data_IF_308612926559
#
_entry.id   IF_308612926559
#
_cell.length_a   1.000
_cell.length_b   1.000
_cell.length_c   1.000
_cell.angle_alpha   90.00
_cell.angle_beta   90.00
_cell.angle_gamma   90.00
#
_symmetry.space_group_name_H-M   'P 1'
#
loop_
_entity.id
_entity.type
_entity.pdbx_description
1 polymer ?
#
# COMPACT_ATOMS: atom_id res chain seq x y z
N UNK A 1 6.93 6.09 -20.39
CA UNK A 1 8.15 6.26 -21.30
C UNK A 1 8.56 5.21 -22.40
N UNK A 2 8.36 3.69 -22.03
CA UNK A 2 8.37 2.59 -23.16
C UNK A 2 7.40 3.12 -23.92
N UNK A 3 5.96 3.66 -23.21
CA UNK A 3 4.28 3.64 -24.04
C UNK A 3 4.77 4.67 -25.07
N UNK A 4 5.34 5.67 -25.02
CA UNK A 4 5.68 6.63 -26.41
C UNK A 4 6.78 5.95 -27.42
N UNK A 5 7.55 5.47 -26.75
CA UNK A 5 8.68 5.05 -27.89
C UNK A 5 8.03 3.55 -28.82
N UNK A 6 6.96 2.48 -27.78
CA UNK A 6 6.23 1.82 -28.50
C UNK A 6 4.88 2.41 -29.57
N UNK A 7 4.34 3.52 -29.69
CA UNK A 7 3.71 4.31 -30.25
C UNK A 7 4.72 4.68 -31.65
N UNK A 8 5.60 5.47 -30.92
CA UNK A 8 6.26 5.62 -32.36
C UNK A 8 7.06 4.75 -33.05
N UNK A 9 7.40 3.65 -32.24
CA UNK A 9 7.68 2.44 -33.50
C UNK A 9 6.46 1.71 -34.01
N UNK A 10 5.25 1.89 -33.84
CA UNK A 10 4.22 0.92 -34.36
C UNK A 10 3.72 1.92 -35.76
N UNK A 11 4.18 3.11 -35.89
CA UNK A 11 4.83 3.34 -37.17
C UNK A 11 5.76 2.84 -38.63
N UNK A 12 6.44 2.03 -37.67
CA UNK A 12 7.01 1.12 -38.34
C UNK A 12 6.41 -0.33 -38.69
N UNK A 13 6.29 -1.14 -37.71
CA UNK A 13 6.10 -2.61 -37.52
C UNK A 13 4.31 -2.69 -36.26
N UNK A 14 3.73 -2.62 -37.20
CA UNK A 14 2.01 -3.25 -36.40
C UNK A 14 2.18 -3.59 -35.30
N UNK A 15 3.05 -4.83 -34.95
CA UNK A 15 3.06 -5.89 -33.96
C UNK A 15 3.14 -4.49 -32.50
N UNK A 16 4.39 -3.38 -32.91
CA UNK A 16 4.12 -2.73 -31.80
C UNK A 16 3.06 -2.35 -31.01
N UNK A 17 1.47 -2.22 -31.26
CA UNK A 17 0.09 -1.89 -31.04
C UNK A 17 0.06 -2.79 -29.70
N UNK A 18 0.77 -3.84 -29.60
CA UNK A 18 0.27 -4.94 -28.68
C UNK A 18 0.65 -4.05 -27.31
N UNK A 19 1.30 -3.32 -27.21
CA UNK A 19 1.72 -2.42 -26.19
C UNK A 19 0.94 -1.62 -25.53
N UNK A 20 -0.43 -1.03 -26.36
CA UNK A 20 -1.09 -0.17 -26.04
C UNK A 20 -2.27 -1.30 -25.30
N UNK A 21 -2.52 -2.67 -25.61
CA UNK A 21 -3.23 -3.40 -24.23
C UNK A 21 -2.87 -3.45 -23.07
N UNK A 22 -3.53 -2.51 -22.09
CA UNK A 22 -3.87 -2.46 -20.64
C UNK A 22 -3.40 -4.02 -19.72
N UNK A 23 -3.97 -4.63 -20.40
CA UNK A 23 -3.35 -5.99 -19.62
C UNK A 23 -2.19 -6.53 -19.94
N UNK A 24 -1.36 -6.15 -21.13
CA UNK A 24 0.55 -6.56 -21.28
C UNK A 24 0.99 -5.85 -20.63
N UNK A 25 0.66 -4.62 -20.69
CA UNK A 25 1.34 -3.30 -19.99
C UNK A 25 0.76 -3.71 -18.01
N UNK A 26 -0.10 -4.05 -17.86
CA UNK A 26 -0.13 -4.53 -16.55
C UNK A 26 0.79 -5.58 -16.09
N UNK A 27 1.07 -6.78 -17.09
CA UNK A 27 1.88 -7.79 -16.91
C UNK A 27 3.27 -7.72 -16.85
N UNK A 28 3.97 -6.79 -18.10
CA UNK A 28 4.87 -6.09 -18.13
C UNK A 28 5.37 -4.94 -16.56
N UNK A 29 4.53 -4.50 -15.93
CA UNK A 29 4.91 -3.70 -15.02
C UNK A 29 4.78 -4.64 -13.93
N UNK A 30 4.15 -6.09 -13.43
CA UNK A 30 4.60 -6.71 -12.38
C UNK A 30 5.94 -7.33 -12.81
N UNK A 31 6.25 -7.83 -13.95
CA UNK A 31 7.41 -8.46 -14.41
C UNK A 31 8.45 -7.42 -13.61
N UNK A 32 8.49 -6.17 -14.45
CA UNK A 32 9.29 -5.35 -14.12
C UNK A 32 9.98 -4.98 -12.67
N UNK A 33 9.24 -4.75 -11.95
CA UNK A 33 8.89 -4.30 -11.01
C UNK A 33 10.04 -5.53 -9.96
N UNK A 34 9.10 -6.87 -10.42
CA UNK A 34 9.40 -7.95 -9.43
C UNK A 34 11.10 -8.32 -10.29
N UNK A 35 11.18 -8.29 -11.11
CA UNK A 35 12.94 -8.16 -11.53
C UNK A 35 13.71 -7.30 -11.52
N UNK A 36 13.30 -5.83 -11.16
CA UNK A 36 14.45 -4.73 -10.51
C UNK A 36 14.30 -4.93 -9.06
N UNK A 37 13.53 -5.70 -8.25
CA UNK A 37 13.56 -6.19 -7.04
C UNK A 37 14.39 -7.32 -6.41
N UNK A 38 14.09 -8.37 -7.48
CA UNK A 38 15.17 -9.58 -7.33
C UNK A 38 16.66 -9.27 -7.68
N UNK A 39 16.73 -8.44 -9.01
CA UNK A 39 18.28 -8.00 -9.15
C UNK A 39 19.09 -7.33 -8.18
N UNK A 40 18.45 -5.49 -7.57
CA UNK A 40 18.98 -4.56 -7.21
C UNK A 40 18.64 -5.24 -5.69
N UNK A 41 18.08 -5.62 -4.74
CA UNK A 41 17.77 -6.50 -3.59
C UNK A 41 19.42 -7.12 -2.79
N UNK A 42 19.88 -8.17 -3.64
CA UNK A 42 20.90 -8.71 -2.77
C UNK A 42 22.24 -7.10 -2.79
N UNK A 43 22.61 -6.08 -3.41
CA UNK A 43 22.80 -5.12 -3.67
C UNK A 43 22.62 -3.97 -2.96
N UNK A 44 21.29 -4.00 -2.63
CA UNK A 44 21.31 -2.70 -1.46
C UNK A 44 21.30 -3.45 -0.42
N UNK A 45 20.77 -4.54 0.30
CA UNK A 45 20.81 -4.97 1.36
C UNK A 45 22.94 -5.23 2.32
N UNK A 46 23.37 -5.78 0.98
CA UNK A 46 24.92 -5.82 1.46
C UNK A 46 25.17 -4.40 1.93
N UNK A 47 24.46 -3.35 0.49
CA UNK A 47 24.95 -1.66 1.24
C UNK A 47 24.41 -1.09 2.73
N UNK A 48 23.02 -1.74 2.78
CA UNK A 48 22.71 -1.54 3.98
C UNK A 48 23.55 -1.80 5.18
N UNK A 49 23.87 -3.02 5.31
CA UNK A 49 25.11 -4.05 6.05
C UNK A 49 25.83 -3.44 6.27
N UNK A 50 26.77 -2.45 4.99
CA UNK A 50 28.03 -1.94 5.33
C UNK A 50 27.71 -0.76 5.78
N UNK A 51 26.55 0.06 5.52
CA UNK A 51 26.70 1.33 6.65
C UNK A 51 26.28 1.32 8.42
N UNK A 52 26.17 -0.35 8.53
CA UNK A 52 25.37 -0.69 10.00
C UNK A 52 24.21 -0.38 10.19
N UNK A 53 23.21 0.00 9.01
CA UNK A 53 21.51 0.20 9.17
C UNK A 53 20.99 -0.66 9.68
N UNK A 54 21.49 -1.11 11.19
CA UNK A 54 20.56 -1.62 11.86
C UNK A 54 19.24 -1.72 12.90
N UNK A 55 18.59 -2.38 12.49
CA UNK A 55 17.26 -1.99 13.48
C UNK A 55 18.17 -2.39 14.96
N UNK A 56 17.92 -1.53 15.95
CA UNK A 56 18.07 -1.23 17.12
C UNK A 56 16.89 -1.58 18.08
N UNK A 57 16.42 -2.88 18.60
CA UNK A 57 15.10 -3.67 18.93
C UNK A 57 14.97 -2.95 20.26
N UNK A 58 13.46 -2.76 19.95
CA UNK A 58 13.25 -2.31 21.39
C UNK A 58 13.31 -3.19 22.94
N UNK A 59 14.19 -2.46 24.26
CA UNK A 59 13.86 -3.79 25.24
C UNK A 59 12.39 -3.78 25.30
N UNK A 60 11.81 -3.07 25.51
CA UNK A 60 10.13 -3.45 25.31
C UNK A 60 9.28 -4.34 25.21
N UNK A 61 9.89 -5.22 23.66
CA UNK A 61 9.02 -6.10 22.50
C UNK A 61 9.45 -7.30 23.32
N UNK A 62 8.92 -8.39 22.71
CA UNK A 62 8.93 -10.10 22.66
C UNK A 62 9.96 -10.43 22.44
N UNK A 63 11.07 -11.20 23.64
CA UNK A 63 12.52 -11.52 23.68
C UNK A 63 12.83 -12.65 22.58
N UNK A 64 11.45 -13.06 21.74
CA UNK A 64 12.08 -13.72 20.33
C UNK A 64 12.87 -12.28 19.56
N UNK A 65 12.15 -11.64 19.67
CA UNK A 65 13.05 -10.03 18.55
C UNK A 65 14.83 -9.98 18.87
N UNK A 66 14.95 -10.20 19.93
CA UNK A 66 16.64 -10.07 20.13
C UNK A 66 17.39 -10.62 19.27
N UNK A 67 17.02 -11.96 19.03
CA UNK A 67 17.52 -12.58 17.88
C UNK A 67 17.83 -11.38 16.44
N UNK A 68 17.16 -10.81 15.85
CA UNK A 68 16.51 -10.18 14.78
C UNK A 68 17.55 -8.77 14.65
N UNK A 69 18.65 -8.54 15.75
CA UNK A 69 19.37 -7.54 16.26
C UNK A 69 20.72 -7.49 15.27
N UNK A 70 20.54 -6.43 14.45
CA UNK A 70 21.36 -6.06 13.23
C UNK A 70 20.94 -6.35 11.94
N UNK A 71 19.81 -7.37 11.90
CA UNK A 71 19.31 -7.15 10.10
C UNK A 71 18.93 -5.93 10.13
N UNK A 72 19.54 -5.33 8.49
CA UNK A 72 19.18 -4.55 7.92
C UNK A 72 17.41 -3.68 7.80
N UNK A 73 17.57 -2.11 8.32
CA UNK A 73 16.26 -1.71 7.69
C UNK A 73 16.15 -0.67 6.75
N UNK A 74 14.91 0.24 6.57
CA UNK A 74 14.76 0.81 4.73
C UNK A 74 14.90 0.03 3.79
N UNK A 75 14.81 -1.50 3.70
CA UNK A 75 14.00 -2.40 2.44
C UNK A 75 13.12 -1.48 2.16
N UNK A 76 12.67 -0.54 2.24
CA UNK A 76 11.27 0.06 1.49
C UNK A 76 11.56 0.63 0.22
N UNK A 77 13.11 1.09 0.41
CA UNK A 77 13.77 1.80 -0.74
C UNK A 77 14.02 0.82 -2.09
N UNK A 78 14.02 -0.28 -1.74
CA UNK A 78 13.75 -1.15 -2.76
C UNK A 78 12.50 -1.19 -3.40
N UNK A 79 11.39 -1.18 -2.44
CA UNK A 79 9.81 -1.13 -3.21
C UNK A 79 9.38 -0.04 -3.97
N UNK A 80 10.13 1.01 -3.21
CA UNK A 80 9.91 2.67 -3.97
C UNK A 80 10.20 2.74 -5.34
N UNK A 81 11.65 1.87 -5.67
CA UNK A 81 12.40 2.23 -6.71
C UNK A 81 11.57 1.01 -7.79
N UNK A 82 11.49 0.19 -7.40
CA UNK A 82 10.36 -0.92 -8.45
C UNK A 82 9.76 -0.06 -8.67
N UNK A 83 8.63 0.33 -8.09
CA UNK A 83 7.17 0.53 -8.44
C UNK A 83 7.80 1.69 -9.08
N UNK A 84 8.42 2.71 -8.66
CA UNK A 84 8.93 4.37 -9.71
C UNK A 84 8.84 3.70 -10.97
N UNK A 85 10.07 3.19 -11.33
CA UNK A 85 10.53 2.80 -12.82
C UNK A 85 9.44 2.08 -13.35
N UNK A 86 8.94 0.75 -12.56
CA UNK A 86 7.80 0.15 -13.33
C UNK A 86 6.50 0.70 -14.02
N UNK A 87 5.99 1.97 -13.14
CA UNK A 87 5.31 3.00 -13.35
C UNK A 87 5.71 3.79 -14.56
N UNK A 88 7.10 4.45 -14.80
CA UNK A 88 7.37 5.37 -15.57
C UNK A 88 7.49 4.88 -16.46
N UNK A 89 8.28 3.49 -17.03
CA UNK A 89 7.87 2.57 -18.21
C UNK A 89 6.50 2.12 -18.62
N UNK A 90 5.97 1.59 -17.76
CA UNK A 90 4.34 1.05 -18.43
C UNK A 90 3.59 1.99 -18.43
N UNK A 91 3.52 3.03 -17.42
CA UNK A 91 1.93 3.66 -17.18
C UNK A 91 1.79 4.96 -18.42
N UNK A 92 0.52 5.59 -18.95
CA UNK A 92 0.84 6.63 -19.33
C UNK A 92 0.85 7.74 -18.28
N UNK A 93 1.89 8.30 -18.46
CA UNK A 93 2.44 9.49 -17.73
C UNK A 93 1.76 10.48 -17.98
N UNK A 94 0.91 10.90 -18.71
CA UNK A 94 -0.07 12.19 -19.00
C UNK A 94 -1.87 12.04 -18.12
N UNK A 95 -1.66 10.68 -17.51
CA UNK A 95 -2.65 9.99 -16.94
C UNK A 95 -2.65 11.23 -15.64
N UNK A 96 -3.86 11.72 -15.34
CA UNK A 96 -3.78 12.45 -13.82
C UNK A 96 -3.80 11.65 -12.54
N UNK A 97 -4.25 10.19 -12.81
CA UNK A 97 -4.56 9.41 -11.91
C UNK A 97 -3.31 9.01 -11.52
N UNK A 98 -2.44 8.55 -12.43
CA UNK A 98 -1.07 8.14 -11.87
C UNK A 98 -0.03 8.98 -11.74
N UNK A 99 -0.26 10.45 -11.91
CA UNK A 99 0.60 11.13 -11.25
C UNK A 99 0.32 11.53 -9.98
N UNK A 100 -0.64 11.67 -9.71
CA UNK A 100 -1.25 11.24 -8.11
C UNK A 100 -1.24 10.29 -7.12
N UNK A 101 -1.23 8.87 -7.78
CA UNK A 101 -1.34 7.48 -7.16
C UNK A 101 0.73 7.75 -6.84
N UNK A 102 1.04 7.91 -7.85
CA UNK A 102 2.85 8.34 -7.67
C UNK A 102 3.18 8.97 -6.94
N UNK A 103 3.23 10.75 -7.29
CA UNK A 103 3.18 11.45 -6.15
C UNK A 103 3.07 11.93 -4.42
N UNK A 104 1.63 10.85 -4.45
CA UNK A 104 1.22 10.20 -2.95
C UNK A 104 2.37 9.54 -2.71
N UNK A 105 2.35 8.19 -3.40
CA UNK A 105 3.18 6.83 -2.66
C UNK A 105 4.79 7.53 -2.58
N UNK A 106 5.24 8.20 -3.29
CA UNK A 106 6.64 8.82 -3.26
C UNK A 106 6.60 9.59 -2.25
N UNK A 107 5.77 10.70 -1.76
CA UNK A 107 6.06 11.72 -0.73
C UNK A 107 5.69 11.15 0.51
N UNK A 108 4.76 9.70 0.84
CA UNK A 108 4.72 9.33 2.39
C UNK A 108 6.13 8.35 1.92
N UNK A 109 6.61 8.02 1.59
CA UNK A 109 7.56 7.41 1.06
C UNK A 109 8.76 7.98 1.75
N UNK A 110 9.26 9.82 1.24
CA UNK A 110 10.23 10.45 2.11
C UNK A 110 10.07 10.84 3.22
N UNK A 111 8.86 11.39 3.73
CA UNK A 111 8.10 10.90 5.21
C UNK A 111 8.70 9.59 5.86
N UNK A 112 8.93 8.59 5.44
CA UNK A 112 8.85 7.28 6.22
C UNK A 112 10.86 7.77 5.90
N UNK A 113 11.40 7.85 5.08
CA UNK A 113 12.80 8.17 5.07
C UNK A 113 13.17 9.00 5.48
N UNK A 114 12.83 10.04 5.70
CA UNK A 114 13.07 10.92 7.17
C UNK A 114 13.26 10.66 8.37
N UNK A 115 11.75 9.69 8.71
CA UNK A 115 11.95 9.13 9.96
C UNK A 115 12.81 7.83 9.95
N UNK A 116 13.18 7.14 9.23
CA UNK A 116 13.87 5.57 9.82
C UNK A 116 16.05 6.48 9.68
N UNK A 117 15.71 7.34 8.77
CA UNK A 117 17.14 8.06 8.34
C UNK A 117 17.35 8.86 9.91
N UNK A 118 16.70 9.02 10.52
CA UNK A 118 16.86 9.89 11.73
C UNK A 118 16.93 8.50 12.76
N UNK A 119 16.36 7.50 12.64
CA UNK A 119 16.68 6.94 13.95
C UNK A 119 17.98 5.70 13.36
N UNK A 120 18.60 5.54 12.44
CA UNK A 120 19.41 5.07 12.16
C UNK A 120 20.81 5.88 12.21
N UNK A 121 20.77 7.01 11.31
CA UNK A 121 22.24 7.23 11.08
C UNK A 121 22.75 8.75 12.19
N UNK A 122 21.22 9.45 12.78
CA UNK A 122 21.41 10.01 14.02
C UNK A 122 21.15 9.05 15.36
N UNK A 123 21.02 8.00 15.39
CA UNK A 123 20.87 6.85 16.26
C UNK A 123 20.10 7.42 17.64
N UNK A 124 18.74 8.08 17.44
CA UNK A 124 17.44 9.06 17.76
C UNK A 124 16.44 7.82 18.10
N UNK A 125 16.25 6.85 18.76
CA UNK A 125 15.18 6.11 18.82
C UNK A 125 13.71 6.24 18.77
N UNK A 126 13.71 8.08 18.84
CA UNK A 126 12.88 8.38 18.27
C UNK A 126 12.22 9.00 17.10
N UNK A 127 13.28 8.84 16.58
CA UNK A 127 12.93 8.96 15.10
C UNK A 127 12.44 11.03 14.70
N UNK A 128 11.19 10.54 13.58
CA UNK A 128 11.11 11.87 13.50
C UNK A 128 9.85 12.09 15.01
N UNK A 129 9.15 13.14 15.22
CA UNK A 129 8.57 13.24 16.11
C UNK A 129 6.53 12.90 15.56
N UNK A 130 5.97 12.03 16.34
CA UNK A 130 4.65 11.93 15.85
C UNK A 130 3.66 13.35 15.53
N UNK A 131 4.36 14.19 15.72
CA UNK A 131 3.11 15.51 15.56
C UNK A 131 3.87 15.68 13.73
N UNK A 132 5.53 16.00 13.59
CA UNK A 132 5.98 16.28 12.52
C UNK A 132 5.66 15.21 11.34
N UNK A 133 5.57 14.33 11.68
CA UNK A 133 4.71 12.82 11.03
C UNK A 133 3.74 12.79 10.63
N UNK A 134 2.82 13.21 11.01
CA UNK A 134 1.20 13.36 11.10
C UNK A 134 1.08 14.32 10.27
N UNK A 135 1.62 15.89 10.83
CA UNK A 135 1.79 16.90 9.97
C UNK A 135 2.12 16.95 8.25
N UNK A 136 3.07 16.24 8.11
CA UNK A 136 3.68 16.04 6.37
C UNK A 136 2.53 15.12 5.87
N UNK A 137 2.37 13.97 6.07
CA UNK A 137 0.88 13.03 6.38
C UNK A 137 -0.27 13.80 5.73
N UNK A 138 -0.60 14.81 6.58
CA UNK A 138 -2.02 15.52 6.50
C UNK A 138 -1.32 15.92 5.20
N UNK A 139 -0.83 17.10 5.13
CA UNK A 139 -0.50 18.08 3.97
C UNK A 139 -0.06 17.41 2.56
N UNK A 140 0.06 16.12 2.42
CA UNK A 140 0.30 15.36 1.41
C UNK A 140 -0.94 14.76 0.69
N UNK A 141 -1.70 14.10 2.10
CA UNK A 141 -3.07 13.69 1.56
C UNK A 141 -4.12 14.57 1.74
N UNK A 142 -4.48 15.97 2.35
CA UNK A 142 -5.65 17.00 1.79
C UNK A 142 -4.77 17.67 0.85
N UNK A 143 -3.47 17.78 0.48
CA UNK A 143 -3.65 18.33 -1.13
C UNK A 143 -3.83 17.28 -2.05
N UNK A 144 -3.47 15.77 -1.92
CA UNK A 144 -4.26 14.93 -2.90
C UNK A 144 -5.70 14.64 -3.28
N UNK A 145 -6.78 15.25 -1.60
CA UNK A 145 -7.70 14.98 -1.79
C UNK A 145 -8.59 15.76 -2.55
N UNK A 146 -7.68 17.18 -2.29
CA UNK A 146 -8.10 18.45 -2.65
C UNK A 146 -8.06 18.20 -4.43
N UNK A 147 -6.84 17.99 -4.56
CA UNK A 147 -6.84 17.82 -5.96
C UNK A 147 -7.76 16.71 -7.23
N UNK A 148 -7.65 15.74 -6.33
CA UNK A 148 -8.97 14.71 -7.17
C UNK A 148 -10.58 15.83 -6.88
N UNK A 149 -10.80 16.33 -6.27
CA UNK A 149 -12.06 16.90 -6.10
C UNK A 149 -11.99 18.28 -6.99
N UNK A 150 -11.34 18.92 -7.11
CA UNK A 150 -11.43 20.34 -8.43
C UNK A 150 -11.21 19.79 -9.46
N UNK A 151 -10.45 18.56 -9.74
CA UNK A 151 -10.10 17.77 -11.26
C UNK A 151 -11.31 17.27 -11.53
N UNK A 152 -11.96 16.36 -10.66
CA UNK A 152 -13.37 15.71 -10.85
C UNK A 152 -13.89 16.04 -12.60
N UNK A 153 -13.85 15.37 -13.17
CA UNK A 153 -15.01 15.81 -14.66
C UNK A 153 -16.27 14.99 -14.45
N UNK A 154 -16.37 14.14 -13.57
CA UNK A 154 -17.90 13.76 -13.54
C UNK A 154 -18.49 13.61 -12.38
N UNK A 155 -19.78 13.61 -11.94
CA UNK A 155 -19.99 12.97 -10.48
C UNK A 155 -19.62 11.60 -9.68
N UNK A 156 -19.34 10.78 -10.78
CA UNK A 156 -19.16 9.61 -9.77
C UNK A 156 -17.76 9.72 -9.50
N UNK A 157 -16.61 10.07 -9.57
CA UNK A 157 -15.42 10.68 -9.30
C UNK A 157 -15.47 11.14 -7.72
N UNK A 158 -16.39 11.54 -7.30
CA UNK A 158 -16.47 11.80 -5.84
C UNK A 158 -17.58 11.27 -5.41
N UNK A 159 -18.38 10.48 -5.53
CA UNK A 159 -19.17 9.68 -5.08
C UNK A 159 -19.14 8.59 -4.25
N UNK A 160 -19.87 8.16 -2.85
CA UNK A 160 -19.21 6.84 -2.33
C UNK A 160 -20.27 5.96 -2.60
N UNK A 161 -19.61 4.79 -2.96
CA UNK A 161 -20.29 3.73 -3.49
C UNK A 161 -20.35 2.41 -2.26
N UNK A 162 -21.52 2.12 -2.06
CA UNK A 162 -21.92 0.84 -0.88
C UNK A 162 -21.83 -0.22 -0.93
N UNK A 163 -20.62 -0.97 -1.19
CA UNK A 163 -20.45 -2.82 -1.31
C UNK A 163 -21.31 -3.02 -1.20
N UNK A 164 -21.89 -4.31 -1.86
CA UNK A 164 -23.07 -4.97 -1.98
C UNK A 164 -24.80 -4.66 -1.67
N UNK A 165 -25.06 -3.77 -1.71
CA UNK A 165 -26.18 -2.73 -2.13
C UNK A 165 -26.42 -2.05 -3.27
N UNK A 166 -26.90 -2.43 -4.19
CA UNK A 166 -27.26 -2.15 -5.49
C UNK A 166 -27.91 -0.52 -5.56
N UNK A 167 -27.50 -0.04 -6.43
CA UNK A 167 -27.59 1.70 -6.93
C UNK A 167 -27.75 2.45 -5.51
N UNK A 168 -26.96 2.45 -4.97
CA UNK A 168 -26.78 3.13 -3.65
C UNK A 168 -25.72 3.74 -3.72
N UNK A 169 -25.54 5.41 -4.17
CA UNK A 169 -24.15 6.11 -4.28
C UNK A 169 -24.49 7.09 -3.39
N UNK A 170 -23.59 7.35 -3.02
CA UNK A 170 -23.64 8.53 -1.84
C UNK A 170 -22.99 9.73 -2.19
N UNK A 171 -23.82 10.97 -2.66
CA UNK A 171 -22.89 12.37 -3.03
C UNK A 171 -22.53 13.04 -2.05
N UNK A 172 -21.47 12.61 -1.85
CA UNK A 172 -20.44 13.33 -0.31
C UNK A 172 -20.06 14.89 -0.83
N UNK A 173 -20.47 15.40 -1.92
CA UNK A 173 -19.84 16.78 -1.84
C UNK A 173 -18.60 17.12 -1.36
N UNK A 174 -18.29 18.18 -0.72
CA UNK A 174 -16.76 18.41 0.15
C UNK A 174 -16.19 17.40 0.95
N UNK A 175 -17.42 16.99 1.62
CA UNK A 175 -17.36 15.53 2.36
C UNK A 175 -16.15 14.52 1.92
N UNK A 176 -16.40 14.36 0.91
CA UNK A 176 -15.41 13.58 -0.06
C UNK A 176 -13.55 14.25 0.83
N UNK A 177 -13.74 15.27 0.35
CA UNK A 177 -11.79 15.90 0.67
C UNK A 177 -11.64 15.07 2.71
N UNK A 178 -12.57 15.50 3.10
CA UNK A 178 -12.12 14.85 4.17
C UNK A 178 -12.15 13.16 4.53
N UNK A 179 -13.07 12.48 3.71
CA UNK A 179 -13.08 11.16 4.10
C UNK A 179 -11.95 10.41 3.10
N UNK A 180 -11.58 11.41 1.59
CA UNK A 180 -10.06 10.77 1.26
C UNK A 180 -9.04 11.17 2.36
N UNK A 181 -8.96 12.02 2.91
CA UNK A 181 -7.89 12.37 3.55
C UNK A 181 -8.08 11.44 4.78
N UNK A 182 -8.74 10.76 5.46
CA UNK A 182 -8.86 9.97 6.50
C UNK A 182 -8.53 8.32 5.95
N UNK A 183 -8.88 8.26 4.65
CA UNK A 183 -8.87 7.21 3.81
C UNK A 183 -7.47 6.81 3.72
N UNK A 184 -6.24 8.13 3.01
CA UNK A 184 -5.22 7.90 2.82
C UNK A 184 -3.90 8.01 4.07
N UNK A 185 -4.42 8.41 4.77
CA UNK A 185 -3.21 8.74 6.10
C UNK A 185 -3.68 7.58 7.33
N UNK A 186 -4.95 7.59 7.13
CA UNK A 186 -5.36 5.91 8.06
C UNK A 186 -4.99 4.28 7.34
N UNK A 187 -5.08 4.58 6.12
CA UNK A 187 -4.27 3.37 5.78
C UNK A 187 -2.40 2.91 6.02
N UNK A 188 -2.36 4.55 5.27
CA UNK A 188 -0.53 4.57 5.46
C UNK A 188 -0.26 4.51 7.08
N UNK A 189 -0.98 5.06 8.14
CA UNK A 189 -0.79 3.86 9.47
C UNK A 189 -0.68 2.64 9.76
N UNK A 190 -1.97 2.44 9.23
CA UNK A 190 -2.47 1.08 9.45
C UNK A 190 -1.66 0.01 8.98
N UNK A 191 -1.08 -0.04 7.95
CA UNK A 191 0.59 -0.78 7.41
C UNK A 191 1.35 -0.70 8.29
N UNK A 192 2.09 0.45 8.37
CA UNK A 192 2.89 0.56 9.42
C UNK A 192 2.96 0.35 10.75
N UNK A 193 1.71 -0.01 11.15
CA UNK A 193 1.27 -0.63 12.79
C UNK A 193 1.20 -2.19 12.19
N UNK A 194 0.71 -2.73 11.09
CA UNK A 194 1.03 -4.20 10.67
C UNK A 194 2.57 -4.37 10.20
N UNK A 195 3.32 -3.44 10.28
CA UNK A 195 4.59 -4.26 9.65
C UNK A 195 5.48 -4.08 10.78
N UNK A 196 4.97 -5.22 11.82
CA UNK A 196 5.26 -5.88 13.33
C UNK A 196 6.73 -7.26 13.28
N UNK A 197 6.15 -8.06 11.71
CA UNK A 197 6.69 -9.01 11.82
C UNK A 197 7.70 -9.51 10.75
N UNK A 198 7.89 -10.05 10.04
CA UNK A 198 8.59 -10.68 9.22
C UNK A 198 7.98 -10.75 7.88
N UNK A 199 7.61 -10.45 6.75
CA UNK A 199 6.78 -10.47 5.81
C UNK A 199 4.94 -10.15 6.11
N UNK A 200 4.56 -10.34 7.42
CA UNK A 200 3.58 -9.60 7.76
C UNK A 200 2.73 -8.89 6.67
N UNK A 201 3.04 -7.46 6.63
CA UNK A 201 2.80 -6.19 6.25
C UNK A 201 2.96 -6.39 4.61
N UNK A 202 3.81 -7.13 4.23
CA UNK A 202 4.30 -6.87 2.21
C UNK A 202 3.21 -8.25 1.42
N UNK A 203 2.81 -9.00 2.33
CA UNK A 203 1.84 -9.95 1.12
C UNK A 203 0.18 -9.33 1.38
N UNK A 204 -0.02 -8.90 2.15
CA UNK A 204 -1.58 -8.81 2.76
C UNK A 204 -1.87 -7.40 2.07
N UNK A 205 -0.67 -6.54 1.93
CA UNK A 205 -0.51 -5.31 0.49
C UNK A 205 -0.43 -5.51 -0.81
N UNK A 206 0.15 -6.88 -1.25
CA UNK A 206 -0.01 -7.62 -2.23
C UNK A 206 -1.41 -7.79 -2.78
N UNK A 207 -1.75 -8.51 -1.78
CA UNK A 207 -3.44 -9.14 -1.94
C UNK A 207 -4.42 -7.70 -2.76
N UNK A 208 -4.56 -7.13 -1.51
CA UNK A 208 -4.81 -5.97 -1.60
C UNK A 208 -4.97 -5.31 -2.93
N UNK A 209 -3.28 -4.45 -3.64
CA UNK A 209 -3.34 -4.19 -4.48
C UNK A 209 -3.61 -4.80 -5.95
N UNK A 210 -3.40 -6.47 -5.66
CA UNK A 210 -3.94 -7.41 -6.91
C UNK A 210 -5.29 -6.92 -6.91
N UNK A 211 -6.10 -7.01 -5.49
CA UNK A 211 -7.76 -6.57 -6.03
C UNK A 211 -8.13 -5.69 -6.65
N UNK A 212 -7.65 -4.13 -6.02
CA UNK A 212 -7.67 -3.00 -6.47
C UNK A 212 -7.08 -2.54 -7.92
N UNK A 213 -6.23 -3.36 -8.38
CA UNK A 213 -6.03 -3.64 -10.08
C UNK A 213 -7.16 -4.58 -10.55
N UNK A 214 -7.66 -4.87 -10.43
CA UNK A 214 -8.98 -5.72 -10.72
C UNK A 214 -10.09 -4.15 -10.64
N UNK A 215 -10.72 -4.00 -9.46
CA UNK A 215 -11.36 -2.54 -9.61
C UNK A 215 -10.59 -1.45 -10.44
N UNK A 216 -9.77 -1.37 -10.73
CA UNK A 216 -8.81 -0.21 -11.12
C UNK A 216 -9.29 -0.71 -12.94
N UNK A 217 -9.05 -1.61 -13.27
CA UNK A 217 -9.08 -2.52 -14.75
C UNK A 217 -10.71 -2.41 -15.11
N UNK A 218 -11.77 -2.82 -14.29
CA UNK A 218 -13.26 -2.96 -14.77
C UNK A 218 -13.76 -1.39 -14.25
N UNK A 219 -13.45 -0.65 -13.37
CA UNK A 219 -14.12 0.77 -13.18
C UNK A 219 -13.50 1.91 -14.62
N UNK A 220 -12.53 1.29 -14.94
CA UNK A 220 -12.33 2.03 -16.52
C UNK A 220 -12.38 1.69 -17.44
N UNK A 221 -12.91 0.67 -17.83
CA UNK A 221 -13.88 0.13 -18.42
C UNK A 221 -15.39 0.19 -18.97
N UNK A 222 -15.79 0.86 -20.12
CA UNK A 222 -17.12 0.90 -19.91
C UNK A 222 -17.99 -0.39 -20.16
N UNK A 223 -17.46 -1.24 -20.71
CA UNK A 223 -18.34 -2.33 -20.73
C UNK A 223 -18.23 -3.20 -19.79
N UNK A 224 -17.03 -3.17 -19.07
CA UNK A 224 -17.18 -3.82 -17.73
C UNK A 224 -17.98 -3.31 -16.52
N UNK A 225 -18.10 -1.74 -16.95
CA UNK A 225 -18.24 -1.00 -15.51
C UNK A 225 -20.02 -1.29 -15.83
N UNK A 226 -20.45 -1.08 -16.91
CA UNK A 226 -21.79 -1.32 -17.71
C UNK A 226 -22.48 -2.57 -16.81
N UNK A 227 -21.29 -4.10 -17.18
CA UNK A 227 -22.41 -5.04 -16.56
C UNK A 227 -22.31 -5.33 -15.53
N UNK A 228 -20.89 -5.27 -14.74
CA UNK A 228 -20.88 -5.01 -13.43
C UNK A 228 -22.11 -4.03 -12.25
N UNK A 229 -22.54 -2.97 -13.24
CA UNK A 229 -23.16 -2.10 -12.45
C UNK A 229 -22.37 -0.93 -11.40
N UNK A 230 -21.10 -0.74 -12.09
CA UNK A 230 -20.08 -0.35 -11.18
C UNK A 230 -20.47 1.48 -11.81
N UNK A 231 -19.78 2.55 -11.52
CA UNK A 231 -19.75 3.48 -12.33
C UNK A 231 -18.48 3.76 -13.16
N UNK A 232 -18.59 4.25 -14.44
CA UNK A 232 -17.68 4.08 -15.07
C UNK A 232 -16.47 5.96 -15.05
N UNK A 233 -15.70 5.80 -15.00
CA UNK A 233 -14.64 6.33 -14.35
C UNK A 233 -13.27 6.24 -16.08
N UNK A 234 -13.52 7.74 -16.55
CA UNK A 234 -12.52 7.87 -17.64
C UNK A 234 -11.15 7.70 -17.83
N UNK A 235 -10.27 7.02 -17.88
CA UNK A 235 -8.75 7.34 -17.45
C UNK A 235 -8.12 6.22 -16.47
N UNK A 236 -9.36 5.87 -15.71
CA UNK A 236 -8.97 5.11 -14.06
C UNK A 236 -8.60 3.99 -13.95
N UNK A 237 -8.33 3.18 -15.65
CA UNK A 237 -7.29 1.88 -15.93
C UNK A 237 -6.51 2.11 -15.73
N UNK A 238 -6.11 3.05 -16.09
CA UNK A 238 -4.13 3.14 -15.95
C UNK A 238 -3.61 2.63 -14.62
N UNK A 239 -4.38 3.05 -13.86
CA UNK A 239 -4.28 2.73 -12.49
C UNK A 239 -3.38 1.67 -12.15
N UNK A 240 -4.48 0.36 -12.89
CA UNK A 240 -3.57 -1.16 -13.09
C UNK A 240 -2.34 -1.54 -13.19
N UNK A 241 -1.75 -1.00 -13.83
CA UNK A 241 -0.19 -0.60 -14.44
C UNK A 241 0.33 -0.69 -13.35
N UNK A 242 -0.25 0.73 -12.11
CA UNK A 242 0.50 0.85 -10.91
C UNK A 242 0.24 0.05 -9.92
N UNK A 243 -0.75 -0.83 -9.59
CA UNK A 243 -1.08 -1.82 -8.97
C UNK A 243 0.11 -2.91 -9.20
N UNK A 244 -0.02 -3.09 -10.84
CA UNK A 244 0.72 -4.14 -10.92
C UNK A 244 1.95 -3.87 -10.48
N UNK A 245 2.36 -2.95 -10.40
CA UNK A 245 4.14 -2.69 -9.85
C UNK A 245 4.25 -2.54 -8.17
N UNK A 246 3.39 -2.27 -7.73
CA UNK A 246 3.16 -2.49 -6.78
C UNK A 246 2.92 -4.14 -6.16
N UNK A 247 2.29 -4.84 -6.68
CA UNK A 247 2.65 -6.41 -7.06
C UNK A 247 3.48 -7.03 -7.14
N UNK A 248 3.97 -6.62 -8.11
CA UNK A 248 5.81 -7.33 -8.56
C UNK A 248 6.82 -6.87 -7.82
N UNK A 249 6.47 -5.65 -6.91
CA UNK A 249 8.24 -4.72 -5.81
C UNK A 249 7.57 -5.61 -4.82
N UNK A 250 6.29 -5.93 -4.47
CA UNK A 250 6.10 -6.48 -3.35
C UNK A 250 6.27 -8.20 -3.11
N UNK A 251 6.20 -8.36 -4.35
CA UNK A 251 6.63 -9.73 -4.21
C UNK A 251 8.07 -10.26 -4.13
N UNK A 252 8.84 -9.34 -5.03
CA UNK A 252 10.74 -9.47 -5.09
C UNK A 252 10.75 -8.83 -3.77
N UNK A 253 10.48 -7.85 -2.82
CA UNK A 253 10.84 -7.45 -1.52
C UNK A 253 10.30 -8.49 -0.73
N UNK A 254 9.32 -9.28 -0.68
CA UNK A 254 8.83 -10.37 0.25
C UNK A 254 10.04 -12.12 0.46
N UNK A 255 10.36 -12.01 -1.03
CA UNK A 255 11.49 -12.92 -1.69
C UNK A 255 12.99 -12.62 -0.35
N UNK A 256 13.25 -11.74 0.18
CA UNK A 256 14.00 -11.15 1.50
C UNK A 256 13.79 -10.91 2.55
N UNK A 257 12.41 -10.63 2.50
CA UNK A 257 11.47 -10.18 4.06
C UNK A 257 10.66 -11.40 4.61
N UNK A 258 10.99 -12.70 4.15
CA UNK A 258 9.97 -13.34 4.36
C UNK A 258 10.87 -14.32 5.73
N UNK A 259 9.99 -14.52 6.91
CA UNK A 259 11.13 -15.23 7.77
C UNK A 259 11.78 -16.35 7.67
N UNK A 260 13.44 -16.14 8.54
CA UNK A 260 14.11 -14.92 9.03
C UNK A 260 13.99 -14.05 7.91
N UNK A 261 13.54 -12.55 8.32
CA UNK A 261 14.06 -11.69 7.61
C UNK A 261 15.30 -11.23 6.93
N UNK A 262 15.83 -11.23 6.09
CA UNK A 262 17.51 -10.59 5.04
C UNK A 262 17.01 -8.84 5.37
N UNK A 263 16.06 -8.23 5.23
CA UNK A 263 15.77 -6.66 5.35
C UNK A 263 14.56 -7.01 6.27
N UNK A 264 14.10 -5.46 6.86
CA UNK A 264 13.18 -5.25 7.31
C UNK A 264 12.65 -4.07 6.29
N UNK A 265 11.25 -3.62 5.80
CA UNK A 265 10.73 -2.75 5.45
C UNK A 265 11.18 -1.27 5.74
N UNK A 266 10.87 -0.94 6.55
CA UNK A 266 11.16 0.24 7.70
C UNK A 266 9.83 1.58 7.31
N UNK A 267 9.76 2.32 7.65
CA UNK A 267 8.65 3.50 7.90
C UNK A 267 8.47 3.88 6.56
N UNK A 268 9.60 4.02 5.32
CA UNK A 268 9.81 4.20 4.08
C UNK A 268 8.73 3.38 2.74
N UNK A 269 8.91 1.97 3.43
CA UNK A 269 7.69 1.08 2.73
C UNK A 269 6.19 1.23 3.40
N UNK A 270 6.35 1.01 4.67
CA UNK A 270 5.05 0.81 5.33
C UNK A 270 4.25 2.27 5.06
N UNK A 271 4.84 3.38 5.53
CA UNK A 271 4.13 4.40 5.03
C UNK A 271 3.61 4.74 3.53
N UNK A 272 4.40 4.24 2.90
CA UNK A 272 4.10 4.42 1.01
C UNK A 272 3.17 3.52 0.87
N UNK A 273 3.04 2.36 1.30
CA UNK A 273 2.59 1.25 0.72
C UNK A 273 1.14 1.56 1.22
N UNK A 274 0.96 1.75 2.51
CA UNK A 274 -0.30 1.87 3.10
C UNK A 274 -1.17 3.50 2.47
N UNK A 275 -0.59 4.37 2.11
CA UNK A 275 -1.01 5.69 1.30
C UNK A 275 -1.07 5.12 -0.24
N UNK A 276 -0.05 4.21 -0.58
CA UNK A 276 -0.61 3.50 -2.28
C UNK A 276 -2.00 3.18 -2.21
N UNK A 277 -2.35 1.69 -1.21
CA UNK A 277 -3.32 1.56 -1.08
C UNK A 277 -4.91 2.26 -0.97
N UNK A 278 -4.58 3.52 -0.22
CA UNK A 278 -5.37 4.29 0.17
C UNK A 278 -5.90 4.99 -1.60
N UNK A 279 -4.56 5.75 -1.60
CA UNK A 279 -5.05 6.78 -3.00
C UNK A 279 -5.38 6.21 -3.97
N UNK A 280 -5.12 4.52 -4.24
CA UNK A 280 -5.80 4.16 -5.29
C UNK A 280 -7.64 4.01 -4.72
N UNK A 281 -7.73 3.01 -3.74
CA UNK A 281 -9.34 2.76 -3.80
C UNK A 281 -9.78 3.92 -3.72
N UNK A 282 -9.60 5.38 -3.16
CA UNK A 282 -10.10 6.31 -3.29
C UNK A 282 -10.17 6.61 -4.99
N UNK A 283 -9.53 6.67 -6.03
CA UNK A 283 -9.50 6.67 -7.18
C UNK A 283 -10.10 6.01 -7.74
N UNK A 284 -10.34 4.83 -7.70
CA UNK A 284 -11.32 3.48 -7.61
C UNK A 284 -12.81 3.66 -7.75
N UNK A 285 -12.83 4.38 -6.02
CA UNK A 285 -14.24 4.43 -5.72
C UNK A 285 -14.28 3.38 -4.75
N UNK A 286 -13.43 2.54 -4.34
CA UNK A 286 -13.61 1.71 -3.80
C UNK A 286 -13.15 1.40 -1.96
N UNK A 287 -13.47 2.97 -1.48
CA UNK A 287 -13.03 3.16 0.20
C UNK A 287 -13.93 1.90 1.07
N UNK A 288 -14.72 1.85 0.93
CA UNK A 288 -15.41 0.82 1.86
C UNK A 288 -15.18 -0.69 1.49
N UNK A 289 -15.01 -0.83 0.51
CA UNK A 289 -13.82 -2.36 0.03
C UNK A 289 -12.71 -2.25 0.69
N UNK A 290 -11.94 -1.16 0.52
CA UNK A 290 -10.32 -1.26 0.95
C UNK A 290 -10.68 -1.39 2.54
N UNK A 291 -11.48 -1.05 3.41
CA UNK A 291 -11.62 -1.28 4.62
C UNK A 291 -11.97 -2.95 4.91
N UNK A 292 -13.00 -3.43 4.14
CA UNK A 292 -12.99 -5.00 4.31
C UNK A 292 -11.98 -5.74 3.44
N UNK A 293 -11.50 -5.39 2.42
CA UNK A 293 -10.23 -6.08 2.41
C UNK A 293 -8.75 -5.98 3.07
N UNK A 294 -8.48 -4.60 3.36
CA UNK A 294 -7.43 -4.37 4.53
C UNK A 294 -7.67 -4.68 5.70
N UNK A 295 -8.63 -5.48 6.00
CA UNK A 295 -9.15 -5.67 7.32
C UNK A 295 -8.46 -6.22 8.70
N UNK A 296 -7.15 -7.21 7.85
CA UNK A 296 -6.39 -7.51 8.73
C UNK A 296 -5.04 -5.78 9.30
N UNK A 297 -5.18 -4.82 8.71
CA UNK A 297 -4.75 -3.56 8.30
C UNK A 297 -5.59 -2.57 9.81
N UNK A 298 -6.83 -2.89 9.51
CA UNK A 298 -8.10 -2.41 10.63
C UNK A 298 -7.84 -3.13 11.60
N UNK A 299 -7.48 -4.37 12.13
CA UNK A 299 -7.83 -5.30 13.01
C UNK A 299 -6.71 -4.97 14.31
N UNK A 300 -5.65 -4.50 13.59
CA UNK A 300 -4.33 -4.22 14.20
C UNK A 300 -4.27 -2.82 14.32
N UNK A 301 -4.69 -1.56 13.64
CA UNK A 301 -4.96 -0.57 14.14
C UNK A 301 -6.14 0.13 15.34
N UNK A 302 -7.36 -0.90 14.98
CA UNK A 302 -8.33 -0.83 16.61
C UNK A 302 -7.73 -1.37 17.60
N UNK A 303 -6.75 -2.24 17.24
CA UNK A 303 -5.99 -3.05 18.44
C UNK A 303 -5.40 -2.06 19.41
N UNK A 304 -4.84 -1.09 18.83
CA UNK A 304 -3.85 -0.36 19.05
C UNK A 304 -4.85 0.89 19.68
N UNK A 305 -5.80 1.25 19.39
CA UNK A 305 -6.88 2.68 19.55
C UNK A 305 -7.57 2.09 20.54
N UNK A 306 -8.02 0.92 21.13
CA UNK A 306 -8.80 -0.04 22.44
C UNK A 306 -7.87 -0.44 23.54
N UNK A 307 -6.63 -0.62 23.20
CA UNK A 307 -5.67 -0.65 24.17
C UNK A 307 -5.08 0.59 24.65
N UNK A 308 -4.93 1.76 24.14
CA UNK A 308 -4.40 3.10 24.40
C UNK A 308 -6.19 3.62 24.96
N UNK A 309 -7.09 3.45 24.47
CA UNK A 309 -8.04 3.95 25.37
C UNK A 309 -8.57 3.47 26.80
N UNK A 310 -8.59 2.23 26.84
CA UNK A 310 -9.21 1.20 28.06
C UNK A 310 -7.65 1.74 28.67
N UNK A 311 -6.57 1.76 28.57
CA UNK A 311 -5.39 2.16 29.50
C UNK A 311 -5.37 3.56 30.11
N UNK A 312 -5.69 4.56 29.02
CA UNK A 312 -6.83 5.91 29.64
C UNK A 312 -7.12 6.20 30.66
N UNK A 313 -8.37 5.30 30.16
CA UNK A 313 -9.51 5.38 31.15
C UNK A 313 -10.22 4.31 31.94
N UNK A 314 -9.00 3.49 32.11
CA UNK A 314 -9.51 2.59 33.29
C UNK A 314 -8.30 1.69 33.66
N UNK A 315 -7.21 2.09 33.27
CA UNK A 315 -5.34 1.77 33.72
C UNK A 315 -5.44 0.26 33.78
N UNK A 316 -6.46 -0.38 33.13
CA UNK A 316 -5.96 -1.76 32.11
C UNK A 316 -5.79 -2.10 31.21
N UNK A 317 -5.14 -3.09 30.83
CA UNK A 317 -5.10 -3.61 29.14
C UNK A 317 -6.02 -4.46 28.94
N UNK A 318 -6.42 -4.54 27.63
CA UNK A 318 -7.36 -5.23 27.07
C UNK A 318 -6.83 -6.02 26.78
N UNK A 319 -5.35 -6.36 25.62
CA UNK A 319 -4.89 -7.23 25.37
C UNK A 319 -3.55 -7.46 25.89
N UNK A 320 -2.86 -8.52 25.66
CA UNK A 320 -1.08 -8.39 26.46
C UNK A 320 -0.71 -7.37 25.74
N UNK A 321 -0.53 -7.65 24.88
CA UNK A 321 0.23 -6.50 23.64
C UNK A 321 -0.54 -5.60 22.63
N UNK A 322 -0.66 -4.69 22.39
CA UNK A 322 -0.56 -4.33 20.92
C UNK A 322 0.55 -4.11 19.97
N UNK A 323 -0.08 -4.13 18.60
CA UNK A 323 -0.73 -4.34 18.07
C UNK A 323 -0.88 -6.07 18.57
N UNK A 324 -2.23 -6.74 17.41
CA UNK A 324 -2.48 -7.89 17.75
C UNK A 324 -1.94 -8.83 17.36
N UNK A 325 -0.69 -8.86 16.07
CA UNK A 325 0.23 -9.89 16.22
C UNK A 325 0.97 -10.09 17.75
N UNK A 326 1.60 -8.99 18.54
CA UNK A 326 2.06 -8.89 19.32
C UNK A 326 1.39 -9.80 20.58
N UNK A 327 0.31 -9.88 20.64
CA UNK A 327 -0.72 -10.50 21.65
C UNK A 327 -0.84 -11.81 21.64
N UNK A 328 -0.58 -12.05 20.34
CA UNK A 328 -0.51 -13.90 20.14
C UNK A 328 0.94 -14.43 19.91
N UNK A 329 1.99 -13.22 19.76
CA UNK A 329 3.45 -13.93 20.24
C UNK A 329 3.51 -14.41 21.63
N UNK A 330 2.82 -13.18 22.39
CA UNK A 330 2.49 -13.81 23.85
C UNK A 330 2.06 -14.68 24.34
N UNK A 331 1.03 -15.01 23.63
CA UNK A 331 0.41 -16.65 23.91
C UNK A 331 1.65 -17.60 23.57
N UNK A 332 2.05 -17.57 23.03
CA UNK A 332 3.26 -18.53 23.12
C UNK A 332 2.95 -18.79 21.52
N UNK A 333 2.31 -18.35 20.52
CA UNK A 333 2.18 -19.01 18.91
C UNK A 333 3.18 -17.98 18.37
N UNK A 334 4.46 -18.92 17.34
CA UNK A 334 5.40 -19.33 16.83
C UNK A 334 5.19 -18.06 15.44
N UNK A 335 6.00 -17.16 15.42
CA UNK A 335 5.87 -15.42 14.15
C UNK A 335 5.25 -16.56 13.17
N UNK A 336 6.14 -17.44 12.37
CA UNK A 336 5.60 -18.23 11.33
C UNK A 336 3.94 -18.51 11.33
N UNK A 337 3.57 -18.63 12.39
CA UNK A 337 1.94 -19.44 12.23
C UNK A 337 1.17 -18.09 12.44
N UNK A 338 1.95 -16.94 13.30
CA UNK A 338 0.56 -15.70 12.84
C UNK A 338 0.85 -15.04 11.97
N UNK A 339 1.99 -15.35 11.40
CA UNK A 339 2.03 -14.47 9.32
C UNK A 339 1.07 -14.94 8.88
N UNK A 340 1.36 -16.56 8.85
CA UNK A 340 0.26 -17.59 7.57
C UNK A 340 -1.03 -17.20 8.21
N UNK A 341 -1.68 -17.18 8.93
CA UNK A 341 -2.81 -17.41 9.48
C UNK A 341 -3.13 -15.65 9.12
N UNK A 342 -2.82 -14.81 9.62
CA UNK A 342 -2.80 -13.29 8.96
C UNK A 342 -3.48 -13.35 7.47
N UNK A 343 -1.81 -13.84 6.61
CA UNK A 343 -2.50 -13.98 5.10
C UNK A 343 -3.47 -14.61 4.82
N UNK A 344 -4.22 -15.48 5.17
CA UNK A 344 -5.43 -16.62 5.47
C UNK A 344 -6.43 -15.56 5.58
N UNK A 345 -6.21 -14.89 6.52
CA UNK A 345 -7.36 -13.68 6.74
C UNK A 345 -7.47 -13.42 5.53
N UNK A 346 -5.93 -12.78 5.00
CA UNK A 346 -6.34 -11.47 4.23
C UNK A 346 -6.97 -11.53 2.76
N UNK A 347 -6.45 -12.93 2.29
CA UNK A 347 -7.22 -14.46 1.45
C UNK A 347 -8.52 -14.00 1.39
N UNK A 348 -9.20 -13.93 2.32
CA UNK A 348 -10.60 -14.26 2.72
C UNK A 348 -11.50 -13.21 2.72
N UNK A 349 -10.75 -11.99 3.27
CA UNK A 349 -11.35 -10.07 3.42
C UNK A 349 -11.39 -10.19 1.98
N UNK A 350 -10.41 -10.10 0.80
CA UNK A 350 -9.72 -9.89 -0.66
C UNK A 350 -10.82 -10.52 -1.54
N UNK A 351 -11.46 -11.59 -1.12
CA UNK A 351 -11.98 -12.68 -2.09
C UNK A 351 -13.78 -12.03 -1.93
N UNK A 352 -13.73 -11.90 -0.27
CA UNK A 352 -15.49 -11.02 0.25
C UNK A 352 -15.31 -9.77 -0.74
N UNK A 353 -14.16 -8.81 -0.45
CA UNK A 353 -14.05 -7.48 -1.42
C UNK A 353 -14.75 -7.77 -2.69
N UNK A 354 -13.67 -8.28 -3.39
CA UNK A 354 -13.80 -8.76 -4.94
C UNK A 354 -15.14 -9.37 -5.18
N UNK A 355 -16.12 -9.85 -4.20
CA UNK A 355 -17.75 -10.43 -4.29
C UNK A 355 -18.37 -9.53 -4.42
N UNK A 356 -17.92 -8.29 -4.11
CA UNK A 356 -18.62 -6.90 -4.03
C UNK A 356 -19.01 -6.62 -5.50
N UNK A 357 -18.19 -6.82 -6.57
CA UNK A 357 -18.51 -6.25 -8.07
C UNK A 357 -19.53 -6.87 -8.87
N UNK A 358 -19.90 -8.23 -7.84
CA UNK A 358 -21.42 -8.40 -8.48
C UNK A 358 -22.21 -8.89 -7.57
N UNK A 359 -22.26 -9.35 -6.82
CA UNK A 359 -23.22 -9.08 -5.39
C UNK A 359 -24.02 -7.68 -4.90
N UNK A 360 -24.77 -7.14 -5.78
CA UNK A 360 -24.94 -5.85 -5.75
C UNK A 360 -26.67 -5.82 -6.22
#
# INVERSE_FOLDING_TARGET
>A
MLLWLTEYLTQFHSGFNVFQYLTLRSILGVLTSLFISLLVGPYLIRRLNEYQIGQNVRDDGPQSHLSKTGTPTMGGLLILVSIAVSTLCWADLSNRFIAVVLLVTLAFGVIGWVDDYRKVVHQNPRGLSARYKYFWQSVVGLTAAVFLYVSAISPAETQLIVPFIKDVTINLGWIYIVLSYFVIVGSSNAVNLTDGLDGLAILPTVLVAGALMIFAYTTGHIYFAEYLGIPYIKGVGEVAVFCASIVGAGLGFLWFNTYPAQVFMGDIGALALGAALGIVAIVVRQELVLFIMGGVFVMETFSVILQVGSYKLTGKRIFHMAPLHHHYELKGWPEPRVIVRFWIITVILVLIGLASLKVR
#
